data_IF_332755485214
#
_entry.id   IF_332755485214
#
_cell.length_a   1.000
_cell.length_b   1.000
_cell.length_c   1.000
_cell.angle_alpha   90.00
_cell.angle_beta   90.00
_cell.angle_gamma   90.00
#
_symmetry.space_group_name_H-M   'P 1'
#
loop_
_entity.id
_entity.type
_entity.pdbx_description
1 polymer ?
#
# COMPACT_ATOMS: atom_id res chain seq x y z
N UNK A 1 -7.56 42.24 -31.09
CA UNK A 1 -8.01 40.96 -30.16
C UNK A 1 -6.83 41.53 -29.45
N UNK A 2 -7.15 41.89 -28.03
CA UNK A 2 -6.39 42.15 -26.96
C UNK A 2 -5.50 40.94 -26.30
N UNK A 3 -4.03 41.47 -26.87
CA UNK A 3 -2.48 40.47 -26.35
C UNK A 3 -2.54 40.03 -25.06
N UNK A 4 -3.72 40.43 -24.36
CA UNK A 4 -3.60 40.09 -22.77
C UNK A 4 -4.56 38.64 -23.14
N UNK A 5 -5.63 38.70 -23.99
CA UNK A 5 -6.77 37.44 -23.76
C UNK A 5 -5.56 36.10 -24.46
N UNK A 6 -4.69 36.47 -24.82
CA UNK A 6 -3.97 35.26 -25.62
C UNK A 6 -3.06 34.56 -24.90
N UNK A 7 -2.46 35.64 -23.80
CA UNK A 7 -1.82 34.98 -22.60
C UNK A 7 -2.80 34.30 -21.55
N UNK A 8 -3.65 34.88 -21.50
CA UNK A 8 -4.43 33.64 -20.14
C UNK A 8 -4.93 32.68 -21.13
N UNK A 9 -5.29 32.65 -22.44
CA UNK A 9 -5.55 31.59 -22.77
C UNK A 9 -4.22 30.34 -22.85
N UNK A 10 -3.38 30.65 -22.98
CA UNK A 10 -1.82 30.24 -22.95
C UNK A 10 -1.71 29.65 -21.76
N UNK A 11 -1.84 30.52 -20.62
CA UNK A 11 -1.61 29.91 -19.40
C UNK A 11 -2.62 28.98 -18.66
N UNK A 12 -3.91 29.18 -19.19
CA UNK A 12 -5.00 28.09 -18.88
C UNK A 12 -4.59 26.55 -19.54
N UNK A 13 -4.24 26.48 -21.19
CA UNK A 13 -3.80 25.70 -21.32
C UNK A 13 -2.18 24.75 -20.55
N UNK A 14 -1.41 25.31 -20.27
CA UNK A 14 -0.44 24.90 -19.49
C UNK A 14 -1.37 24.16 -18.30
N UNK A 15 -2.00 24.29 -17.44
CA UNK A 15 -2.72 24.20 -16.73
C UNK A 15 -2.88 21.93 -17.59
N UNK A 16 -2.49 22.23 -18.35
CA UNK A 16 -2.70 20.67 -18.97
C UNK A 16 -2.72 19.84 -17.73
N UNK A 17 -3.69 19.03 -17.80
CA UNK A 17 -4.32 17.59 -16.86
C UNK A 17 -3.20 17.01 -16.44
N UNK A 18 -2.36 17.12 -15.60
CA UNK A 18 -1.61 16.12 -14.99
C UNK A 18 -2.41 14.48 -14.37
N UNK A 19 -1.99 13.59 -14.92
CA UNK A 19 -2.73 12.24 -14.42
C UNK A 19 -1.83 11.57 -13.53
N UNK A 20 -1.90 12.55 -12.57
CA UNK A 20 -1.71 11.69 -11.08
C UNK A 20 -2.19 11.02 -10.45
N UNK A 21 -1.61 10.38 -9.18
CA UNK A 21 -2.37 10.39 -8.32
C UNK A 21 -3.69 11.60 -7.52
N UNK A 22 -4.50 10.94 -7.28
CA UNK A 22 -5.07 11.93 -6.05
C UNK A 22 -4.87 12.01 -4.66
N UNK A 23 -4.97 13.02 -4.05
CA UNK A 23 -4.46 13.16 -2.99
C UNK A 23 -5.24 11.94 -1.61
N UNK A 24 -6.68 11.56 -2.40
CA UNK A 24 -7.47 10.66 -1.83
C UNK A 24 -6.66 9.42 -1.89
N UNK A 25 -6.41 9.16 -3.25
CA UNK A 25 -6.10 7.92 -3.81
C UNK A 25 -4.33 7.57 -3.12
N UNK A 26 -3.46 8.62 -2.11
CA UNK A 26 -2.64 8.77 -1.33
C UNK A 26 -2.64 8.85 0.17
N UNK A 27 -3.88 8.65 0.32
CA UNK A 27 -3.96 8.74 1.92
C UNK A 27 -3.60 7.36 2.56
N UNK A 28 -3.60 6.30 2.09
CA UNK A 28 -2.78 5.01 2.85
C UNK A 28 -1.68 5.44 2.68
N UNK A 29 -0.59 5.90 1.77
CA UNK A 29 0.92 5.93 1.10
C UNK A 29 1.16 7.27 1.68
N UNK A 30 0.44 8.53 2.43
CA UNK A 30 0.78 9.69 3.09
C UNK A 30 1.14 9.13 4.56
N UNK A 31 0.54 7.98 5.27
CA UNK A 31 0.05 7.58 6.53
C UNK A 31 1.95 7.04 6.92
N UNK A 32 2.46 6.51 6.03
CA UNK A 32 3.76 5.61 5.98
C UNK A 32 4.83 7.10 5.91
N UNK A 33 5.89 6.76 6.83
CA UNK A 33 7.27 7.99 6.72
C UNK A 33 8.50 6.86 6.62
N UNK A 34 9.47 7.44 5.72
CA UNK A 34 10.62 6.80 5.99
C UNK A 34 11.51 6.72 7.35
N UNK A 35 12.18 4.98 7.78
CA UNK A 35 12.41 5.08 9.41
C UNK A 35 11.04 4.71 9.90
N UNK A 36 9.62 4.90 10.02
CA UNK A 36 9.10 4.34 10.89
C UNK A 36 8.97 3.46 11.27
N UNK A 37 8.50 2.57 12.45
CA UNK A 37 8.37 1.55 12.96
C UNK A 37 7.16 0.83 13.52
N UNK A 38 6.89 0.10 12.47
CA UNK A 38 5.80 -1.02 13.03
C UNK A 38 5.69 -1.81 13.88
N UNK A 39 5.46 -1.95 15.50
CA UNK A 39 5.88 -2.82 16.64
C UNK A 39 4.77 -4.01 16.44
N UNK A 40 4.87 -4.89 16.90
CA UNK A 40 3.93 -5.64 17.03
C UNK A 40 4.27 -6.61 17.84
N UNK A 41 3.30 -7.07 19.13
CA UNK A 41 3.07 -8.05 19.97
C UNK A 41 2.10 -9.34 19.98
N UNK A 42 2.67 -10.71 20.16
CA UNK A 42 2.24 -11.83 20.18
C UNK A 42 1.23 -12.45 20.98
N UNK A 43 0.51 -13.04 21.10
CA UNK A 43 0.18 -13.59 22.68
C UNK A 43 1.08 -14.07 23.19
N UNK A 44 1.92 -14.69 22.89
CA UNK A 44 3.16 -15.50 24.00
C UNK A 44 4.01 -14.17 24.22
N UNK A 45 3.78 -12.66 24.01
CA UNK A 45 4.94 -11.56 24.56
C UNK A 45 6.12 -11.73 23.37
N UNK A 46 5.90 -11.89 22.49
CA UNK A 46 6.74 -12.08 21.12
C UNK A 46 6.68 -10.49 20.75
N UNK A 47 7.76 -10.08 20.53
CA UNK A 47 8.30 -8.86 19.52
C UNK A 47 8.58 -9.00 18.41
N UNK A 48 7.78 -8.50 16.86
CA UNK A 48 8.17 -8.56 16.11
C UNK A 48 8.38 -6.92 15.43
N UNK A 49 9.24 -6.19 14.99
CA UNK A 49 9.32 -4.86 14.62
C UNK A 49 9.62 -4.86 12.91
N UNK A 50 8.87 -4.22 12.26
CA UNK A 50 9.06 -3.75 10.96
C UNK A 50 9.21 -2.12 10.40
N UNK A 51 10.57 -1.91 10.30
CA UNK A 51 10.95 -0.36 9.44
C UNK A 51 11.02 -0.45 8.07
N UNK A 52 9.63 0.78 7.87
CA UNK A 52 9.85 1.61 6.31
C UNK A 52 11.22 1.45 5.91
N UNK A 53 11.30 0.83 5.11
CA UNK A 53 13.48 1.48 4.37
C UNK A 53 13.17 2.35 3.08
N UNK A 54 12.04 2.59 2.66
CA UNK A 54 11.77 3.39 1.44
C UNK A 54 10.26 3.94 1.03
N UNK A 55 10.37 4.80 0.62
CA UNK A 55 9.02 5.65 -0.20
C UNK A 55 9.39 6.42 -0.84
N UNK A 56 8.48 5.89 -2.45
CA UNK A 56 8.58 7.00 -3.55
C UNK A 56 7.44 6.86 -4.24
N UNK A 57 7.69 8.17 -5.46
CA UNK A 57 6.41 7.99 -6.01
C UNK A 57 7.16 8.63 -7.62
N UNK A 58 7.06 7.47 -8.38
CA UNK A 58 7.64 7.50 -9.83
C UNK A 58 6.20 7.98 -10.65
N UNK A 59 7.01 9.41 -11.16
CA UNK A 59 6.42 9.86 -12.51
C UNK A 59 6.83 10.06 -13.30
N UNK A 60 6.22 9.10 -14.39
CA UNK A 60 6.75 9.08 -16.04
C UNK A 60 5.84 10.22 -17.03
N UNK A 61 6.90 11.09 -16.95
CA UNK A 61 6.88 12.32 -17.38
C UNK A 61 5.78 11.58 -19.18
N UNK A 62 4.46 11.81 -19.34
CA UNK A 62 4.00 12.01 -20.25
C UNK A 62 4.54 12.61 -21.76
N UNK A 63 5.06 11.29 -22.69
CA UNK A 63 6.09 11.62 -23.97
C UNK A 63 4.91 11.28 -25.02
N UNK A 64 4.20 12.87 -25.52
CA UNK A 64 3.46 12.33 -26.49
C UNK A 64 3.74 12.43 -27.99
N UNK A 65 5.17 12.24 -28.02
CA UNK A 65 6.20 12.28 -29.52
C UNK A 65 5.89 10.96 -29.84
N UNK A 66 6.30 9.72 -29.40
CA UNK A 66 6.63 8.32 -29.64
C UNK A 66 5.25 8.12 -30.41
N UNK A 67 5.30 7.39 -31.66
CA UNK A 67 4.51 7.17 -32.55
C UNK A 67 3.33 5.64 -31.98
N UNK A 68 3.30 5.48 -30.91
CA UNK A 68 2.69 4.77 -29.96
C UNK A 68 1.56 5.03 -29.11
N UNK A 69 1.78 6.41 -28.46
CA UNK A 69 0.69 7.21 -27.74
C UNK A 69 0.70 6.37 -26.40
N UNK A 70 1.59 5.59 -26.03
CA UNK A 70 1.39 5.03 -24.66
C UNK A 70 1.55 5.12 -23.36
N UNK A 71 0.40 5.09 -22.80
CA UNK A 71 0.20 5.76 -21.35
C UNK A 71 1.21 5.22 -20.49
N UNK A 72 2.07 5.88 -20.11
CA UNK A 72 3.21 5.66 -18.64
C UNK A 72 2.08 5.77 -17.23
N UNK A 73 1.83 4.46 -16.40
CA UNK A 73 1.08 4.89 -15.45
C UNK A 73 1.89 5.38 -14.32
N UNK A 74 1.59 6.23 -13.50
CA UNK A 74 1.98 6.83 -12.37
C UNK A 74 2.30 5.44 -10.99
N UNK A 75 3.44 5.22 -11.02
CA UNK A 75 3.41 4.27 -9.34
C UNK A 75 3.61 5.00 -8.08
N UNK A 76 3.31 4.38 -7.23
CA UNK A 76 4.15 4.84 -5.49
C UNK A 76 4.44 3.60 -5.16
N UNK A 77 5.29 3.41 -4.44
CA UNK A 77 6.02 1.93 -3.51
C UNK A 77 6.32 2.41 -1.95
N UNK A 78 6.01 1.35 -1.24
CA UNK A 78 6.43 1.65 -0.02
C UNK A 78 7.16 0.34 0.36
N UNK A 79 8.30 0.16 1.07
CA UNK A 79 9.27 -1.03 1.44
C UNK A 79 9.49 -0.95 2.46
N UNK A 80 9.62 -2.02 3.10
CA UNK A 80 9.85 -2.49 4.82
C UNK A 80 11.02 -3.75 4.88
N UNK A 81 11.41 -3.50 5.69
CA UNK A 81 12.17 -4.47 6.45
C UNK A 81 11.99 -5.20 7.82
N UNK A 82 12.30 -6.51 8.20
CA UNK A 82 12.33 -6.94 9.69
C UNK A 82 13.55 -6.70 10.51
N UNK A 83 13.22 -6.24 11.22
CA UNK A 83 14.52 -5.69 12.43
C UNK A 83 14.55 -6.88 13.27
N UNK A 84 13.67 -7.60 13.59
CA UNK A 84 14.13 -8.57 14.85
C UNK A 84 14.56 -10.25 14.33
N UNK A 85 14.49 -10.38 12.89
CA UNK A 85 15.11 -11.86 12.24
C UNK A 85 15.83 -11.87 11.41
N UNK A 86 17.20 -12.51 11.92
CA UNK A 86 17.87 -12.98 10.67
C UNK A 86 17.73 -13.35 9.27
N UNK A 87 16.30 -14.22 9.68
CA UNK A 87 16.22 -15.03 8.32
C UNK A 87 14.99 -14.63 7.64
N UNK A 88 14.46 -13.52 7.87
CA UNK A 88 13.20 -12.91 7.31
C UNK A 88 13.42 -13.03 5.79
N UNK A 89 12.72 -13.70 4.63
CA UNK A 89 13.18 -13.92 3.70
C UNK A 89 11.61 -13.88 3.40
N UNK A 90 11.43 -12.54 2.54
CA UNK A 90 9.98 -12.65 1.49
C UNK A 90 10.38 -13.23 0.37
N UNK A 91 9.39 -14.10 0.11
CA UNK A 91 9.30 -15.27 -1.42
C UNK A 91 8.47 -14.65 -2.47
N UNK A 92 8.55 -14.11 -3.36
CA UNK A 92 7.21 -13.37 -4.03
C UNK A 92 6.49 -14.89 -4.79
N UNK A 93 5.75 -14.76 -5.49
CA UNK A 93 4.68 -15.80 -5.73
C UNK A 93 5.62 -16.64 -6.32
N UNK A 94 6.39 -16.37 -7.36
CA UNK A 94 7.52 -16.70 -8.05
C UNK A 94 9.00 -17.37 -7.40
N UNK A 95 9.00 -17.46 -5.95
CA UNK A 95 10.13 -17.90 -5.29
C UNK A 95 11.23 -16.95 -5.15
N UNK A 96 10.92 -16.09 -5.75
CA UNK A 96 12.70 -14.82 -6.01
C UNK A 96 11.96 -14.26 -4.50
N UNK A 97 13.43 -14.33 -3.86
CA UNK A 97 13.80 -13.67 -2.56
C UNK A 97 14.03 -12.02 -2.90
N UNK A 98 13.58 -11.39 -1.98
CA UNK A 98 13.49 -9.92 -1.95
C UNK A 98 13.76 -9.75 -0.61
N UNK A 99 15.12 -8.68 -0.47
CA UNK A 99 15.81 -8.27 0.88
C UNK A 99 14.73 -7.10 1.25
N UNK A 100 14.09 -6.26 0.15
CA UNK A 100 13.18 -4.99 0.28
C UNK A 100 11.71 -5.45 -0.38
N UNK A 101 10.99 -6.46 0.68
CA UNK A 101 9.50 -6.55 0.06
C UNK A 101 9.12 -5.45 0.00
N UNK A 102 7.74 -5.15 -0.74
CA UNK A 102 7.06 -3.70 -1.59
C UNK A 102 5.72 -4.04 -0.54
N UNK A 103 5.62 -3.44 0.43
CA UNK A 103 4.74 -3.28 1.98
C UNK A 103 3.29 -2.87 1.16
N UNK A 104 3.42 -2.12 0.05
CA UNK A 104 2.04 -1.22 -0.84
C UNK A 104 2.73 -0.55 -2.43
N UNK A 105 2.18 -1.19 -3.09
CA UNK A 105 2.36 -0.94 -4.62
C UNK A 105 1.16 -0.38 -5.26
N UNK A 106 1.31 1.19 -5.66
CA UNK A 106 0.08 2.04 -6.00
C UNK A 106 0.35 1.96 -7.60
N UNK A 107 -0.78 1.58 -8.79
CA UNK A 107 -0.79 2.08 -10.16
C UNK A 107 -1.96 2.32 -10.21
N UNK A 108 -1.56 3.35 -11.06
CA UNK A 108 -2.97 3.59 -11.63
C UNK A 108 -3.17 3.67 -13.10
N UNK A 109 -3.55 2.36 -13.88
CA UNK A 109 -3.45 1.34 -15.47
C UNK A 109 -3.87 2.46 -16.33
N UNK A 110 -4.67 3.81 -16.43
CA UNK A 110 -5.11 4.40 -17.05
C UNK A 110 -5.76 6.21 -16.74
N UNK A 111 -5.78 6.89 -16.71
CA UNK A 111 -5.80 8.29 -16.57
C UNK A 111 -7.40 8.48 -15.48
N UNK A 112 -8.03 7.59 -16.04
CA UNK A 112 -9.32 7.60 -15.80
C UNK A 112 -9.63 6.18 -15.08
N UNK A 113 -8.80 5.61 -14.69
CA UNK A 113 -8.99 4.42 -13.72
C UNK A 113 -8.86 4.59 -12.58
N UNK A 114 -9.68 3.36 -11.83
CA UNK A 114 -9.15 3.52 -10.33
C UNK A 114 -7.84 3.04 -10.00
N UNK A 115 -7.05 3.67 -9.38
CA UNK A 115 -5.80 3.32 -8.57
C UNK A 115 -6.00 2.04 -7.60
N UNK A 116 -5.17 0.82 -8.78
CA UNK A 116 -4.99 -0.18 -8.03
C UNK A 116 -4.03 -0.32 -6.84
N UNK A 117 -4.25 -1.33 -6.08
CA UNK A 117 -2.75 -1.09 -4.39
C UNK A 117 -2.35 -2.41 -4.36
N UNK A 118 -1.49 -3.03 -4.57
CA UNK A 118 -0.99 -4.05 -4.17
C UNK A 118 -0.61 -4.14 -2.82
N UNK A 119 -0.84 -4.92 -1.41
CA UNK A 119 -0.47 -4.85 0.09
C UNK A 119 0.30 -6.54 0.17
N UNK A 120 1.71 -6.14 -0.03
CA UNK A 120 2.31 -7.50 0.81
C UNK A 120 3.36 -7.44 2.21
N UNK A 121 2.61 -8.34 2.86
CA UNK A 121 2.89 -8.48 4.36
C UNK A 121 3.61 -9.61 5.09
N UNK A 122 4.50 -10.36 5.22
CA UNK A 122 4.77 -11.67 5.54
C UNK A 122 4.52 -12.36 5.15
N UNK A 123 4.57 -12.94 3.30
CA UNK A 123 3.92 -13.44 2.42
C UNK A 123 2.55 -13.67 2.15
N UNK A 124 1.56 -12.35 3.10
CA UNK A 124 0.58 -12.02 2.94
C UNK A 124 0.62 -11.20 1.19
N UNK A 125 -0.49 -11.86 0.75
CA UNK A 125 -0.90 -10.90 -0.50
C UNK A 125 -2.01 -10.51 -1.10
N UNK A 126 -2.31 -9.43 -1.16
CA UNK A 126 -3.74 -9.29 -1.45
C UNK A 126 -3.74 -7.80 -3.00
N UNK A 127 -5.01 -7.80 -3.56
CA UNK A 127 -4.97 -6.60 -4.80
C UNK A 127 -5.98 -5.92 -4.26
N UNK A 128 -6.26 -4.36 -4.40
CA UNK A 128 -7.77 -3.76 -4.40
C UNK A 128 -7.90 -2.42 -4.99
N UNK A 129 -9.17 -2.10 -5.12
CA UNK A 129 -8.87 -0.76 -6.20
C UNK A 129 -9.35 0.67 -5.56
N UNK A 130 -8.92 1.65 -4.98
CA UNK A 130 -9.56 3.06 -4.61
C UNK A 130 -10.17 3.67 -5.22
N UNK A 131 -11.50 4.14 -5.20
CA UNK A 131 -12.20 3.59 -3.51
C UNK A 131 -12.67 1.90 -3.95
N UNK A 132 -12.55 1.42 -3.18
CA UNK A 132 -13.18 0.06 -2.98
C UNK A 132 -13.94 -0.12 -2.11
N UNK A 133 -15.30 -0.04 -2.77
CA UNK A 133 -16.45 -0.23 -2.08
C UNK A 133 -17.00 -1.29 -1.67
N UNK A 134 -16.87 -2.55 -2.05
CA UNK A 134 -16.67 -3.89 -1.72
C UNK A 134 -16.01 -3.98 -0.06
N UNK A 135 -14.91 -3.39 0.21
CA UNK A 135 -14.49 -3.34 1.39
C UNK A 135 -15.39 -2.82 2.81
N UNK A 136 -16.24 -3.50 3.29
CA UNK A 136 -16.83 -3.33 4.36
C UNK A 136 -15.95 -3.09 5.37
N UNK A 137 -16.12 -2.45 6.42
CA UNK A 137 -15.12 -1.60 7.65
C UNK A 137 -16.00 -2.45 9.13
N UNK A 138 -14.62 -3.36 9.73
CA UNK A 138 -15.27 -3.65 10.34
C UNK A 138 -14.90 -2.61 12.28
N UNK A 139 -15.40 -2.92 13.13
CA UNK A 139 -15.27 -2.43 14.30
C UNK A 139 -14.01 -3.59 14.97
N UNK A 140 -13.35 -3.28 15.09
CA UNK A 140 -12.23 -3.74 16.58
C UNK A 140 -11.64 -3.24 17.19
N UNK A 141 -11.56 -3.68 18.72
CA UNK A 141 -11.01 -3.15 19.68
C UNK A 141 -9.32 -3.76 19.61
N UNK A 142 -8.57 -2.21 19.77
CA UNK A 142 -7.22 -2.45 19.98
C UNK A 142 -6.74 -1.50 20.92
N UNK A 143 -6.06 -2.06 21.95
CA UNK A 143 -5.89 -1.40 23.03
C UNK A 143 -6.75 -0.64 23.85
N UNK A 144 -7.76 -0.64 24.27
CA UNK A 144 -9.16 -0.26 24.77
C UNK A 144 -9.53 0.91 23.72
N UNK A 145 -9.26 0.88 22.69
CA UNK A 145 -9.45 1.78 21.55
C UNK A 145 -10.50 0.93 20.01
N UNK A 146 -11.15 1.65 20.22
CA UNK A 146 -12.77 0.97 18.86
C UNK A 146 -12.09 1.88 17.50
N UNK A 147 -11.46 1.02 16.82
CA UNK A 147 -11.04 1.36 15.37
C UNK A 147 -11.56 0.64 14.51
N UNK A 148 -12.00 1.41 13.33
CA UNK A 148 -12.58 1.04 11.97
C UNK A 148 -11.52 0.74 11.48
N UNK A 149 -11.59 -1.13 10.16
CA UNK A 149 -10.51 -1.36 10.21
C UNK A 149 -11.30 -2.26 8.58
N UNK A 150 -9.97 -2.77 7.80
CA UNK A 150 -10.52 -3.61 6.93
C UNK A 150 -9.83 -4.95 7.36
N UNK A 151 -10.63 -5.73 6.68
CA UNK A 151 -10.08 -7.07 7.13
C UNK A 151 -9.63 -7.61 5.75
N UNK A 152 -8.20 -8.14 5.09
CA UNK A 152 -8.02 -9.07 4.23
C UNK A 152 -7.56 -10.18 4.59
N UNK A 153 -8.64 -11.33 3.86
CA UNK A 153 -8.28 -12.33 4.60
C UNK A 153 -7.94 -13.48 3.25
N UNK A 154 -7.10 -14.53 3.19
CA UNK A 154 -6.82 -15.29 2.38
C UNK A 154 -7.58 -16.85 2.71
N UNK A 155 -8.66 -16.85 1.47
CA UNK A 155 -9.38 -17.82 1.38
C UNK A 155 -8.79 -19.26 1.00
N UNK A 156 -6.81 -19.46 1.06
CA UNK A 156 -6.38 -20.42 0.36
C UNK A 156 -6.45 -21.80 1.05
N UNK A 157 -7.20 -23.17 0.78
CA UNK A 157 -6.82 -24.24 1.10
C UNK A 157 -5.60 -24.40 1.88
N UNK A 158 -4.97 -24.23 1.08
CA UNK A 158 -3.23 -24.50 1.09
C UNK A 158 -2.32 -23.83 2.38
N UNK A 159 -2.66 -23.10 3.01
CA UNK A 159 -1.86 -22.31 3.78
C UNK A 159 -1.47 -23.09 4.38
N UNK A 160 0.10 -22.58 5.08
CA UNK A 160 0.65 -23.63 6.14
C UNK A 160 0.47 -22.98 7.30
N UNK A 161 0.48 -23.68 8.74
CA UNK A 161 0.07 -22.81 10.13
C UNK A 161 0.79 -21.76 10.35
N UNK A 162 2.06 -21.36 9.74
CA UNK A 162 3.25 -20.30 9.79
C UNK A 162 2.48 -19.07 9.20
N UNK A 163 1.23 -19.77 7.65
CA UNK A 163 1.31 -18.42 6.72
C UNK A 163 0.45 -17.53 7.20
N UNK A 164 0.44 -16.18 7.34
CA UNK A 164 -0.66 -14.73 7.29
C UNK A 164 -1.92 -15.81 7.30
N UNK A 165 -3.11 -15.67 7.41
CA UNK A 165 -4.26 -15.60 7.39
C UNK A 165 -5.05 -14.86 7.00
N UNK A 166 -5.30 -13.43 8.10
CA UNK A 166 -6.09 -12.07 8.04
C UNK A 166 -5.36 -11.23 8.71
N UNK A 167 -5.18 -9.88 7.85
CA UNK A 167 -4.99 -8.86 8.22
C UNK A 167 -5.65 -7.82 8.38
N UNK A 168 -5.76 -7.20 9.43
CA UNK A 168 -6.57 -5.87 10.33
C UNK A 168 -6.01 -4.90 9.84
N UNK A 169 -6.39 -3.95 8.64
CA UNK A 169 -5.73 -2.66 8.43
C UNK A 169 -6.87 -1.13 8.23
N UNK A 170 -6.44 -0.35 8.59
CA UNK A 170 -6.90 0.99 9.13
C UNK A 170 -6.02 1.95 7.94
N UNK A 171 -7.21 2.70 7.39
CA UNK A 171 -7.22 3.85 6.69
C UNK A 171 -5.94 4.86 7.54
N UNK A 172 -5.83 4.92 8.79
CA UNK A 172 -5.58 6.06 9.48
C UNK A 172 -4.21 5.42 10.48
N UNK A 173 -4.72 4.48 11.05
CA UNK A 173 -3.62 3.76 11.84
C UNK A 173 -3.16 2.45 11.12
N UNK A 174 -2.60 1.93 9.75
CA UNK A 174 -2.10 1.48 8.79
C UNK A 174 -2.29 0.29 8.66
N UNK A 175 -1.50 -1.03 9.30
CA UNK A 175 -1.96 -2.41 9.76
C UNK A 175 -2.03 -2.69 11.31
N UNK A 176 -3.23 -3.01 12.09
CA UNK A 176 -3.33 -3.04 13.65
C UNK A 176 -2.95 -4.12 13.75
N UNK A 177 -3.39 -5.59 13.43
CA UNK A 177 -3.30 -6.67 13.80
C UNK A 177 -2.87 -8.25 12.66
N UNK A 178 -2.52 -8.71 12.77
CA UNK A 178 -2.19 -10.16 11.53
C UNK A 178 -2.55 -11.10 12.67
N UNK A 179 -3.39 -12.45 11.95
CA UNK A 179 -3.56 -13.25 12.39
C UNK A 179 -2.75 -14.92 11.26
N UNK A 180 -1.91 -15.75 11.92
CA UNK A 180 -1.62 -16.62 11.35
C UNK A 180 -2.98 -17.85 11.15
N UNK A 181 -2.23 -18.88 10.34
CA UNK A 181 -3.64 -19.79 9.88
C UNK A 181 -4.02 -20.59 11.53
N UNK A 182 -2.20 -21.02 11.98
CA UNK A 182 -2.77 -21.52 13.32
C UNK A 182 -3.74 -20.54 14.99
N UNK A 183 -3.88 -19.39 14.16
CA UNK A 183 -4.52 -18.63 15.08
C UNK A 183 -3.69 -17.69 16.19
N UNK A 184 -2.45 -17.67 15.92
CA UNK A 184 -1.13 -17.03 16.48
C UNK A 184 -1.63 -15.89 16.08
N UNK A 185 -1.59 -14.67 17.54
CA UNK A 185 -2.02 -13.28 16.90
C UNK A 185 -0.98 -12.59 17.11
N UNK A 186 -1.37 -11.24 16.23
CA UNK A 186 0.08 -10.27 16.51
C UNK A 186 -0.26 -8.85 16.64
N UNK A 187 -0.88 -8.00 17.46
CA UNK A 187 -1.44 -6.37 17.99
C UNK A 187 -0.46 -5.94 17.53
N UNK A 188 -0.45 -4.61 16.98
CA UNK A 188 -0.01 -3.38 17.23
C UNK A 188 -0.06 -3.17 18.23
N UNK A 189 1.20 -2.52 18.91
CA UNK A 189 1.90 -1.85 20.09
C UNK A 189 1.96 -0.15 20.03
N UNK A 190 2.85 -0.25 18.47
CA UNK A 190 3.31 1.07 17.88
C UNK A 190 3.42 1.14 16.78
#
# INVERSE_FOLDING_TARGET
MNRNIILLLIVLFFNSCKHDFTNRELKIYDNFDIGQTLIFKSDNNSIDTFKITFKKKYYNNWQPITRDGKYNPPNAVIKYEKLNSNDFKIYNLNKKKFENPELFHFRKPSPKSKTKISFEFQNFYTEFKQPDESLKPELIIVNNHSLQCYVFELKKENLKETDIQRIYFSKEFEILKYVFKNGTQWVRIK
#
